data_IF_463413643415
#
_entry.id   IF_463413643415
#
_cell.length_a   1.000
_cell.length_b   1.000
_cell.length_c   1.000
_cell.angle_alpha   90.00
_cell.angle_beta   90.00
_cell.angle_gamma   90.00
#
_symmetry.space_group_name_H-M   'P 1'
#
loop_
_entity.id
_entity.type
_entity.pdbx_description
1 polymer ?
#
# COMPACT_ATOMS: atom_id res chain seq x y z
N UNK A 1 -20.82 5.78 -14.49
CA UNK A 1 -21.46 5.54 -13.25
C UNK A 1 -19.79 5.11 -12.66
N UNK A 2 -18.91 4.04 -12.89
CA UNK A 2 -17.61 3.21 -12.18
C UNK A 2 -17.27 4.63 -12.15
N UNK A 3 -16.64 5.31 -12.93
CA UNK A 3 -15.30 5.96 -13.29
C UNK A 3 -15.29 7.14 -12.86
N UNK A 4 -16.55 7.97 -12.28
CA UNK A 4 -16.55 8.84 -11.30
C UNK A 4 -16.34 8.50 -9.73
N UNK A 5 -17.68 7.60 -9.75
CA UNK A 5 -16.73 6.57 -8.00
C UNK A 5 -15.64 6.59 -8.09
N UNK A 6 -14.83 6.02 -8.87
CA UNK A 6 -13.59 5.29 -8.51
C UNK A 6 -12.73 7.01 -8.34
N UNK A 7 -12.72 7.97 -9.12
CA UNK A 7 -12.13 9.31 -8.86
C UNK A 7 -12.64 9.86 -7.40
N UNK A 8 -13.78 9.78 -7.24
CA UNK A 8 -13.97 9.84 -5.39
C UNK A 8 -13.55 9.69 -4.80
N UNK A 9 -13.05 7.87 -4.46
CA UNK A 9 -12.73 6.95 -3.55
C UNK A 9 -11.38 7.38 -3.70
N UNK A 10 -10.38 7.83 -4.96
CA UNK A 10 -8.84 7.76 -4.60
C UNK A 10 -9.14 9.01 -4.05
N UNK A 11 -9.51 10.11 -4.29
CA UNK A 11 -9.53 12.19 -3.91
C UNK A 11 -9.64 11.71 -2.56
N UNK A 12 -10.69 10.69 -1.34
CA UNK A 12 -10.64 11.00 -0.39
C UNK A 12 -9.92 9.86 -0.05
N UNK A 13 -8.94 8.82 -0.28
CA UNK A 13 -8.01 8.03 0.57
C UNK A 13 -6.86 9.37 0.39
N UNK A 14 -6.58 9.94 -0.57
CA UNK A 14 -5.83 11.06 -0.62
C UNK A 14 -5.62 12.07 0.28
N UNK A 15 -6.75 12.20 1.12
CA UNK A 15 -7.50 13.52 2.07
C UNK A 15 -6.69 12.95 3.36
N UNK A 16 -7.08 11.61 3.70
CA UNK A 16 -6.63 10.66 4.75
C UNK A 16 -5.73 10.74 4.93
N UNK A 17 -5.10 10.18 3.63
CA UNK A 17 -3.48 9.97 3.59
C UNK A 17 -2.87 11.15 3.96
N UNK A 18 -2.72 12.57 4.12
CA UNK A 18 -2.09 13.65 3.80
C UNK A 18 -2.34 13.94 5.79
N UNK A 19 -3.70 13.67 6.05
CA UNK A 19 -4.10 14.14 7.42
C UNK A 19 -3.19 13.26 8.46
N UNK A 20 -2.97 11.41 8.39
CA UNK A 20 -2.38 10.76 8.78
C UNK A 20 -0.86 11.15 8.99
N UNK A 21 -0.42 11.76 7.94
CA UNK A 21 1.12 12.05 7.61
C UNK A 21 1.23 13.44 8.09
N UNK A 22 0.53 14.14 8.33
CA UNK A 22 0.47 15.02 9.36
C UNK A 22 0.46 14.83 10.93
N UNK A 23 -0.68 14.05 11.15
CA UNK A 23 -0.70 13.57 12.82
C UNK A 23 0.34 12.82 13.10
N UNK A 24 1.12 11.86 11.87
CA UNK A 24 2.72 11.36 12.12
C UNK A 24 3.46 12.42 12.57
N UNK A 25 3.73 13.41 11.99
CA UNK A 25 4.91 13.93 11.73
C UNK A 25 4.93 15.33 12.60
N UNK A 26 3.65 16.04 13.33
CA UNK A 26 3.44 16.59 14.29
C UNK A 26 2.92 16.23 16.06
N UNK A 27 2.87 15.25 15.37
CA UNK A 27 2.34 14.28 16.90
C UNK A 27 2.69 12.88 17.42
N UNK A 28 4.03 12.28 16.45
CA UNK A 28 4.58 11.35 16.83
C UNK A 28 4.81 10.67 18.40
N UNK A 29 5.32 11.66 19.15
CA UNK A 29 5.30 11.44 20.54
C UNK A 29 4.21 10.52 21.26
N UNK A 30 3.25 11.56 21.06
CA UNK A 30 1.64 11.17 21.84
C UNK A 30 1.13 9.98 21.28
N UNK A 31 1.17 9.89 19.77
CA UNK A 31 1.03 8.31 19.21
C UNK A 31 1.61 7.20 19.70
N UNK A 32 3.43 7.57 19.79
CA UNK A 32 3.75 6.09 20.62
C UNK A 32 3.31 5.93 22.28
N UNK A 33 3.17 6.92 22.70
CA UNK A 33 2.97 7.00 24.07
C UNK A 33 1.62 6.39 24.96
N UNK A 34 0.57 6.63 23.25
CA UNK A 34 -0.49 5.20 23.71
C UNK A 34 -0.38 3.99 23.39
N UNK A 35 0.53 3.50 22.55
CA UNK A 35 0.79 1.86 22.77
C UNK A 35 1.75 1.86 23.62
N UNK A 36 2.79 2.30 24.20
CA UNK A 36 3.43 1.82 25.60
C UNK A 36 4.26 2.98 26.32
N UNK A 37 4.54 2.48 27.39
CA UNK A 37 5.36 3.81 28.38
C UNK A 37 6.73 3.61 28.43
N UNK A 38 7.22 2.70 27.64
CA UNK A 38 8.87 2.31 27.80
C UNK A 38 9.60 3.60 26.99
N UNK A 39 10.13 4.32 27.82
CA UNK A 39 11.14 5.11 27.17
C UNK A 39 12.07 5.12 25.76
N UNK A 40 12.84 3.84 25.65
CA UNK A 40 13.82 3.39 24.87
C UNK A 40 12.52 3.05 23.50
N UNK A 41 11.87 2.53 23.66
CA UNK A 41 10.25 2.20 22.59
C UNK A 41 10.23 3.37 21.93
N UNK A 42 9.86 4.41 22.55
CA UNK A 42 9.21 5.56 22.15
C UNK A 42 9.89 6.15 21.54
N UNK A 43 11.69 6.35 21.43
CA UNK A 43 12.44 6.88 20.68
C UNK A 43 13.00 6.15 19.36
N UNK A 44 12.47 5.23 19.48
CA UNK A 44 12.80 3.79 18.17
C UNK A 44 11.41 4.32 17.75
N UNK A 45 10.24 4.15 17.97
CA UNK A 45 8.77 4.48 17.82
C UNK A 45 8.57 6.20 16.75
N UNK A 46 9.46 6.72 17.42
CA UNK A 46 8.97 8.12 16.68
C UNK A 46 9.71 8.23 15.07
N UNK A 47 10.95 7.63 15.40
CA UNK A 47 12.04 7.04 13.96
C UNK A 47 11.03 6.78 12.93
N UNK A 48 10.45 5.53 13.55
CA UNK A 48 9.78 4.79 12.93
C UNK A 48 8.32 5.01 12.16
N UNK A 49 7.70 5.85 12.97
CA UNK A 49 5.94 6.54 12.35
C UNK A 49 6.57 7.60 11.68
N UNK A 50 7.65 8.45 11.71
CA UNK A 50 8.27 9.00 10.80
C UNK A 50 8.24 9.11 9.18
N UNK A 51 8.82 7.82 9.34
CA UNK A 51 9.33 6.90 8.05
C UNK A 51 8.24 6.36 7.58
N UNK A 52 7.30 5.78 8.42
CA UNK A 52 6.29 5.22 7.54
C UNK A 52 5.07 6.29 7.34
N UNK A 53 4.63 6.99 8.13
CA UNK A 53 3.76 7.72 8.00
C UNK A 53 4.29 8.03 6.26
N UNK A 54 4.90 8.44 5.67
CA UNK A 54 5.33 8.63 4.35
C UNK A 54 5.19 7.78 3.62
N UNK A 55 5.47 6.46 3.96
CA UNK A 55 5.22 5.32 3.37
C UNK A 55 3.77 5.05 2.97
N UNK A 56 3.05 4.90 3.92
CA UNK A 56 1.48 4.67 4.29
C UNK A 56 0.17 5.80 3.20
N UNK A 57 1.30 6.89 2.50
CA UNK A 57 0.45 7.68 1.37
C UNK A 57 0.43 7.05 0.28
N UNK A 58 2.03 6.36 -0.39
CA UNK A 58 2.38 5.86 -1.09
C UNK A 58 1.20 4.01 -0.98
N UNK A 59 1.17 3.40 -0.46
CA UNK A 59 0.38 1.89 -0.30
C UNK A 59 -0.67 2.33 -0.03
N UNK A 60 -1.34 3.61 0.21
CA UNK A 60 -2.97 3.79 0.37
C UNK A 60 -3.33 3.90 -1.45
N UNK A 61 -2.50 4.70 -1.69
CA UNK A 61 -3.27 4.91 -3.41
C UNK A 61 -2.83 3.48 -4.24
N UNK A 62 -1.39 2.71 -3.82
CA UNK A 62 -1.50 1.72 -4.53
C UNK A 62 -2.70 0.33 -4.11
N UNK A 63 -3.03 0.46 -2.73
CA UNK A 63 -4.36 -0.81 -2.29
C UNK A 63 -5.24 -0.47 -3.07
N UNK A 64 -6.01 1.05 -3.90
CA UNK A 64 -7.10 1.04 -4.65
C UNK A 64 -6.79 1.10 -5.63
N UNK A 65 -5.65 0.88 -6.72
CA UNK A 65 -5.18 0.45 -8.15
C UNK A 65 -5.34 -1.10 -8.20
N UNK A 66 -4.91 -1.78 -6.95
CA UNK A 66 -5.08 -3.17 -6.51
C UNK A 66 -6.63 -3.25 -6.89
N UNK A 67 -7.13 -3.24 -5.83
CA UNK A 67 -8.67 -2.97 -5.55
C UNK A 67 -9.88 -3.03 -7.01
N UNK A 68 -9.49 -2.17 -7.94
CA UNK A 68 -9.89 -2.24 -9.39
C UNK A 68 -9.46 -3.58 -9.93
N UNK A 69 -7.91 -3.33 -10.13
CA UNK A 69 -7.68 -4.96 -10.89
C UNK A 69 -8.03 -6.30 -10.44
N UNK A 70 -8.05 -6.33 -8.99
CA UNK A 70 -9.29 -7.51 -8.53
C UNK A 70 -10.65 -7.34 -9.04
N UNK A 71 -11.18 -6.65 -8.76
CA UNK A 71 -12.13 -6.91 -9.58
C UNK A 71 -12.74 -7.16 -11.17
N UNK A 72 -11.39 -6.86 -12.30
CA UNK A 72 -11.37 -7.16 -13.46
C UNK A 72 -10.95 -8.48 -13.89
N UNK A 73 -10.85 -9.61 -12.72
CA UNK A 73 -10.55 -10.99 -12.61
C UNK A 73 -9.75 -11.36 -13.44
N UNK A 74 -8.18 -10.84 -13.56
CA UNK A 74 -6.76 -10.66 -13.84
C UNK A 74 -6.27 -10.84 -12.28
N UNK A 75 -5.98 -11.75 -11.98
CA UNK A 75 -5.07 -12.36 -11.06
C UNK A 75 -4.16 -11.65 -9.94
N UNK A 76 -4.68 -11.16 -8.57
CA UNK A 76 -4.47 -10.80 -7.74
C UNK A 76 -3.45 -11.42 -6.72
N UNK A 77 -4.04 -12.97 -7.00
CA UNK A 77 -3.71 -14.16 -6.03
C UNK A 77 -2.54 -14.59 -6.15
N UNK A 78 -2.07 -15.30 -7.20
CA UNK A 78 -0.82 -16.18 -7.71
C UNK A 78 0.43 -15.25 -7.25
N UNK A 79 0.57 -13.74 -7.57
CA UNK A 79 1.58 -13.43 -7.72
C UNK A 79 1.90 -12.75 -5.96
N UNK A 80 0.76 -12.61 -5.32
CA UNK A 80 0.77 -12.69 -3.62
C UNK A 80 1.90 -13.44 -3.32
N UNK A 81 1.20 -15.02 -3.48
CA UNK A 81 1.78 -15.96 -2.81
C UNK A 81 3.47 -16.32 -3.31
N UNK A 82 3.57 -15.92 -4.49
CA UNK A 82 5.36 -16.31 -4.94
C UNK A 82 5.72 -15.28 -4.85
N UNK A 83 5.63 -14.00 -4.27
CA UNK A 83 6.71 -12.77 -3.87
C UNK A 83 6.70 -12.46 -3.09
N UNK A 84 5.67 -11.98 -2.63
CA UNK A 84 5.41 -11.67 -0.92
C UNK A 84 6.07 -12.48 -0.05
N UNK A 85 5.70 -13.65 -0.05
CA UNK A 85 6.08 -14.87 1.14
C UNK A 85 7.07 -15.07 1.03
N UNK A 86 7.66 -15.38 0.17
CA UNK A 86 9.26 -16.09 0.07
C UNK A 86 10.51 -14.49 0.44
N UNK A 87 9.82 -13.28 -0.06
CA UNK A 87 10.87 -12.26 0.33
C UNK A 87 10.39 -12.31 1.98
N UNK A 88 9.43 -12.14 2.46
CA UNK A 88 9.10 -11.78 3.77
C UNK A 88 9.97 -12.96 4.86
N UNK A 89 9.92 -14.50 3.89
CA UNK A 89 10.80 -15.39 4.94
C UNK A 89 12.49 -14.74 4.72
N UNK A 90 12.34 -14.79 3.51
CA UNK A 90 14.04 -14.29 2.96
C UNK A 90 14.53 -13.37 4.31
N UNK A 91 13.67 -11.97 4.26
CA UNK A 91 14.16 -11.05 5.10
C UNK A 91 13.92 -10.98 6.79
N UNK A 92 13.05 -12.12 7.39
CA UNK A 92 13.02 -12.64 8.46
C UNK A 92 14.10 -13.20 8.77
N UNK A 93 14.18 -14.62 8.24
CA UNK A 93 14.80 -15.88 8.33
C UNK A 93 16.74 -15.45 7.49
N UNK A 94 17.05 -15.27 6.71
CA UNK A 94 18.03 -14.87 6.29
C UNK A 94 18.81 -13.71 6.81
N UNK A 95 18.34 -12.68 7.07
CA UNK A 95 18.80 -11.69 7.32
C UNK A 95 18.63 -10.95 8.89
N UNK A 96 17.70 -11.79 9.70
CA UNK A 96 17.56 -11.26 10.78
C UNK A 96 17.39 -9.62 11.09
N UNK A 97 16.84 -8.88 10.27
CA UNK A 97 16.57 -7.72 10.46
C UNK A 97 15.56 -7.64 10.99
N UNK A 98 15.60 -6.48 11.71
CA UNK A 98 14.22 -6.09 13.23
C UNK A 98 13.07 -6.05 12.22
N UNK A 99 11.74 -6.20 12.31
CA UNK A 99 10.70 -6.12 12.27
C UNK A 99 10.23 -5.01 11.47
N UNK A 100 10.91 -3.61 11.49
CA UNK A 100 10.85 -2.56 11.08
C UNK A 100 11.26 -2.94 9.09
N UNK A 101 12.64 -3.38 8.84
CA UNK A 101 12.79 -3.38 7.54
C UNK A 101 12.30 -4.51 7.16
N UNK A 102 11.71 -5.29 7.77
CA UNK A 102 11.14 -6.68 6.83
C UNK A 102 9.60 -5.64 6.62
N UNK A 103 9.14 -4.93 7.38
CA UNK A 103 7.72 -3.78 6.93
C UNK A 103 8.01 -2.94 5.87
N UNK A 104 9.24 -1.92 5.86
CA UNK A 104 9.70 -1.71 4.91
C UNK A 104 9.79 -2.47 3.40
N UNK A 105 10.13 -3.31 3.40
CA UNK A 105 10.80 -4.09 2.30
C UNK A 105 8.86 -4.56 1.72
N UNK A 106 8.34 -5.27 2.46
CA UNK A 106 7.14 -5.62 1.67
C UNK A 106 6.35 -4.22 1.28
N UNK A 107 6.04 -3.25 2.03
CA UNK A 107 5.69 -1.81 1.64
C UNK A 107 6.39 -1.69 0.17
N UNK A 108 7.72 -2.14 -0.14
CA UNK A 108 8.21 -2.09 -1.32
C UNK A 108 8.26 -2.39 -2.24
N UNK A 109 7.47 -4.40 -2.31
CA UNK A 109 6.91 -4.84 -2.93
C UNK A 109 5.41 -4.55 -3.64
N UNK A 110 4.60 -3.68 -2.94
CA UNK A 110 3.68 -3.05 -3.74
C UNK A 110 4.14 -2.01 -4.49
N UNK A 111 5.18 -1.26 -4.67
CA UNK A 111 5.67 -0.81 -5.49
C UNK A 111 6.10 -1.08 -6.80
N UNK A 112 6.48 -2.86 -6.52
CA UNK A 112 7.16 -3.25 -7.64
C UNK A 112 5.80 -3.58 -8.62
N UNK A 113 4.85 -3.87 -8.23
CA UNK A 113 3.36 -4.17 -8.93
C UNK A 113 2.81 -3.03 -9.65
N UNK A 114 3.20 -1.50 -9.37
CA UNK A 114 2.80 -0.87 -10.01
C UNK A 114 2.88 -0.42 -11.56
N UNK A 115 4.15 -0.85 -12.64
CA UNK A 115 4.28 -1.26 -13.64
C UNK A 115 3.78 -2.28 -14.13
N UNK A 116 2.65 -3.65 -13.37
CA UNK A 116 2.13 -4.26 -14.24
C UNK A 116 0.85 -3.89 -14.42
N UNK A 117 0.52 -3.03 -13.61
CA UNK A 117 -0.65 -2.56 -13.11
C UNK A 117 -1.12 -1.18 -14.43
N UNK A 118 0.19 -0.69 -14.56
CA UNK A 118 -0.19 0.77 -15.49
C UNK A 118 0.01 0.21 -17.42
N UNK A 119 0.84 -1.13 -17.27
CA UNK A 119 0.86 -2.01 -18.44
C UNK A 119 -0.50 -2.88 -18.81
N UNK A 120 -1.53 -2.79 -17.62
CA UNK A 120 -2.68 -3.70 -17.80
C UNK A 120 -4.08 -2.39 -18.22
N UNK A 121 -3.57 -1.26 -17.15
CA UNK A 121 -4.59 0.11 -17.58
C UNK A 121 -4.37 0.52 -18.78
N UNK A 122 -3.19 0.11 -19.43
CA UNK A 122 -2.87 0.47 -21.07
C UNK A 122 -3.82 -0.33 -22.13
N UNK A 123 -3.81 -1.71 -21.71
CA UNK A 123 -4.85 -2.35 -22.56
C UNK A 123 -6.00 -2.35 -23.00
N UNK A 124 -7.08 -1.72 -22.36
CA UNK A 124 -8.02 -1.07 -22.66
C UNK A 124 -9.64 -2.32 -23.62
N UNK A 125 -8.57 -3.83 -23.37
CA UNK A 125 -9.52 -4.52 -24.14
C UNK A 125 -10.87 -4.98 -22.98
N UNK A 126 -11.08 -4.32 -21.96
CA UNK A 126 -12.33 -4.14 -21.26
C UNK A 126 -13.28 -3.39 -21.75
N UNK A 127 -12.88 -2.30 -21.87
CA UNK A 127 -13.48 -0.78 -22.79
C UNK A 127 -14.15 -1.69 -23.83
N UNK A 128 -13.23 -2.76 -24.56
CA UNK A 128 -13.67 -2.99 -26.24
C UNK A 128 -14.49 -4.26 -25.66
N UNK A 129 -14.96 -5.03 -25.20
CA UNK A 129 -15.22 -6.00 -24.60
C UNK A 129 -17.01 -5.14 -24.44
N UNK A 130 -16.75 -4.59 -23.34
CA UNK A 130 -18.26 -4.11 -23.44
C UNK A 130 -19.30 -3.59 -24.41
N UNK A 131 -18.57 -2.92 -25.49
CA UNK A 131 -19.32 -2.77 -26.82
C UNK A 131 -19.10 -3.64 -27.41
N UNK A 132 -18.71 -4.77 -27.25
CA UNK A 132 -19.62 -6.14 -28.12
C UNK A 132 -20.89 -7.18 -27.62
N UNK A 133 -21.04 -6.67 -26.15
CA UNK A 133 -22.38 -7.12 -25.68
C UNK A 133 -23.74 -5.95 -26.05
N UNK A 134 -23.09 -5.11 -26.32
CA UNK A 134 -24.46 -4.39 -26.76
C UNK A 134 -24.67 -4.43 -28.12
N UNK A 135 -24.09 -5.03 -28.78
CA UNK A 135 -24.49 -5.60 -30.59
C UNK A 135 -24.68 -7.01 -30.20
#
# INVERSE_FOLDING_TARGET
MHAILLCWVLRYVFIISILFLLAAFFIPETLMRLFTNDTILIDYGIKYLKVIGLSYNFSGVLQVLQGILKNCGYAGRCTMWCFAVPLGCIAAFVFKLPVMMVYFVLNLDELVKLPAVFKYYKQYKWLKNLTEMEN
#
